data_IF_375699727089
#
_entry.id   IF_375699727089
#
_cell.length_a   1.000
_cell.length_b   1.000
_cell.length_c   1.000
_cell.angle_alpha   90.00
_cell.angle_beta   90.00
_cell.angle_gamma   90.00
#
_symmetry.space_group_name_H-M   'P 1'
#
loop_
_entity.id
_entity.type
_entity.pdbx_description
1 polymer ?
#
# COMPACT_ATOMS: atom_id res chain seq x y z
N UNK A 1 5.85 -9.71 8.54
CA UNK A 1 4.71 -9.76 8.62
C UNK A 1 4.14 -11.13 8.74
N UNK A 2 3.00 -11.22 9.94
CA UNK A 2 2.31 -12.45 9.92
C UNK A 2 1.10 -12.73 9.30
N UNK A 3 1.16 -13.24 8.05
CA UNK A 3 -0.55 -13.35 7.45
C UNK A 3 -1.22 -14.30 8.62
N UNK A 4 -2.34 -13.92 8.92
CA UNK A 4 -3.08 -14.91 9.85
C UNK A 4 -3.73 -16.06 8.93
N UNK A 5 -4.68 -17.02 9.25
CA UNK A 5 -5.13 -17.72 8.43
C UNK A 5 -6.33 -17.18 8.03
N UNK A 6 -6.84 -16.09 8.46
CA UNK A 6 -8.17 -15.39 8.11
C UNK A 6 -8.02 -15.37 7.18
N UNK A 7 -9.66 -15.43 6.05
CA UNK A 7 -9.26 -14.94 4.55
C UNK A 7 -8.65 -13.52 4.41
N UNK A 8 -8.96 -12.62 5.02
CA UNK A 8 -8.15 -11.20 4.84
C UNK A 8 -7.58 -10.55 6.31
N UNK A 9 -6.66 -10.17 6.75
CA UNK A 9 -6.26 -9.36 7.58
C UNK A 9 -5.95 -8.02 6.78
N UNK A 10 -6.45 -7.29 8.03
CA UNK A 10 -5.77 -5.69 7.92
C UNK A 10 -5.09 -5.44 8.35
N UNK A 11 -4.16 -4.41 8.02
CA UNK A 11 -3.07 -4.04 9.23
C UNK A 11 -2.83 -2.58 8.92
N UNK A 12 -2.63 -1.61 9.50
CA UNK A 12 -3.14 0.09 9.84
C UNK A 12 -2.03 0.45 10.22
N UNK A 13 -1.55 1.03 9.01
CA UNK A 13 -0.30 2.22 9.28
C UNK A 13 1.27 1.82 9.86
N UNK A 14 1.25 0.27 8.95
CA UNK A 14 2.37 -1.13 9.34
C UNK A 14 3.54 0.13 8.67
N UNK A 15 4.51 0.31 9.48
CA UNK A 15 5.90 0.56 8.57
C UNK A 15 6.95 -0.22 7.87
N UNK A 16 6.79 -0.14 7.01
CA UNK A 16 7.65 -0.55 5.95
C UNK A 16 9.75 0.00 5.68
N UNK A 17 10.22 -0.91 6.07
CA UNK A 17 12.04 -0.28 5.97
C UNK A 17 12.32 -0.86 4.72
N UNK A 18 13.00 0.23 4.33
CA UNK A 18 13.91 0.16 3.19
C UNK A 18 15.04 0.41 3.27
N UNK A 19 15.72 -0.26 2.51
CA UNK A 19 16.65 -0.53 1.93
C UNK A 19 18.04 1.23 2.82
N UNK A 20 19.07 1.28 2.93
CA UNK A 20 19.69 2.71 3.89
C UNK A 20 18.74 3.06 5.07
N UNK A 21 17.85 2.35 5.58
CA UNK A 21 16.84 2.91 6.86
C UNK A 21 15.89 3.52 6.98
N UNK A 22 15.67 4.01 5.45
CA UNK A 22 14.51 5.04 5.81
C UNK A 22 12.93 4.02 6.09
N UNK A 23 12.38 4.74 6.43
CA UNK A 23 10.71 3.97 6.87
C UNK A 23 9.80 5.06 5.80
N UNK A 24 8.76 4.01 5.87
CA UNK A 24 7.61 4.54 4.98
C UNK A 24 5.97 3.46 5.62
N UNK A 25 5.32 4.64 5.73
CA UNK A 25 4.12 3.65 5.67
C UNK A 25 3.19 4.63 5.14
N UNK A 26 2.72 3.06 4.55
CA UNK A 26 1.56 3.05 3.66
C UNK A 26 0.25 3.00 4.86
N UNK A 27 -1.09 3.70 4.65
CA UNK A 27 -2.29 3.79 5.59
C UNK A 27 -2.88 2.40 5.80
N UNK A 28 -3.04 1.91 4.98
CA UNK A 28 -3.74 0.12 4.88
C UNK A 28 -2.92 -0.65 4.15
N UNK A 29 -2.52 -2.02 5.16
CA UNK A 29 -1.69 -3.21 3.87
C UNK A 29 -2.99 -4.04 4.24
N UNK A 30 -4.16 -4.58 3.33
CA UNK A 30 -4.58 -5.88 3.44
C UNK A 30 -4.24 -6.91 3.16
N UNK A 31 -3.79 -7.93 3.44
CA UNK A 31 -3.55 -9.12 3.24
C UNK A 31 -4.54 -10.31 2.46
N UNK A 32 -4.92 -10.59 1.59
CA UNK A 32 -5.79 -11.27 0.81
C UNK A 32 -5.36 -12.96 0.73
N UNK A 33 -4.91 -14.18 0.95
CA UNK A 33 -4.29 -14.89 1.02
C UNK A 33 -2.53 -14.78 0.08
N UNK A 34 -2.80 -14.73 -0.98
CA UNK A 34 -1.12 -14.08 -1.67
C UNK A 34 -1.45 -13.41 -2.34
N UNK A 35 -2.47 -12.46 -2.49
CA UNK A 35 -2.60 -10.89 -2.47
C UNK A 35 -2.73 -10.21 -1.55
N UNK A 36 -1.72 -9.08 -1.75
CA UNK A 36 -1.46 -7.96 -1.00
C UNK A 36 -1.51 -6.64 -1.64
N UNK A 37 -2.47 -5.91 -0.83
CA UNK A 37 -3.38 -4.29 -1.56
C UNK A 37 -2.49 -3.40 -0.63
N UNK A 38 -2.14 -2.51 -0.95
CA UNK A 38 -1.92 -1.16 -0.06
C UNK A 38 -2.61 -0.10 -0.96
N UNK A 39 -3.29 0.69 0.35
CA UNK A 39 -4.10 1.58 0.14
C UNK A 39 -3.94 3.17 0.47
N UNK A 40 -3.51 4.18 0.56
CA UNK A 40 -3.36 5.08 0.50
C UNK A 40 -4.06 6.06 0.38
N UNK A 41 -5.15 6.61 1.92
CA UNK A 41 -5.61 8.00 1.66
C UNK A 41 -5.30 8.78 1.55
N UNK A 42 -5.89 9.67 0.22
CA UNK A 42 -5.59 11.33 -0.24
C UNK A 42 -6.60 11.85 0.63
N UNK A 43 -7.14 12.74 1.26
CA UNK A 43 -8.15 13.64 2.11
C UNK A 43 -8.17 15.30 1.02
N UNK A 44 -7.01 15.34 0.56
CA UNK A 44 -6.61 16.86 -0.22
C UNK A 44 -7.69 16.88 -1.47
N UNK A 45 -7.54 18.00 -2.52
CA UNK A 45 -8.36 17.72 -3.62
C UNK A 45 -7.72 17.48 -4.72
N UNK A 46 -5.97 17.71 -4.50
CA UNK A 46 -5.51 18.10 -5.54
C UNK A 46 -4.65 15.97 -6.23
N UNK A 47 -4.84 15.30 -7.35
CA UNK A 47 -4.19 14.20 -7.68
C UNK A 47 -2.44 14.91 -8.56
N UNK A 48 -2.30 14.27 -7.42
CA UNK A 48 -0.73 14.52 -8.00
C UNK A 48 -0.09 13.03 -7.94
N UNK A 49 0.82 13.09 -9.21
CA UNK A 49 2.00 11.79 -9.72
C UNK A 49 2.46 11.41 -8.50
N UNK A 50 2.81 12.05 -7.69
CA UNK A 50 3.54 11.57 -6.71
C UNK A 50 3.31 10.37 -5.64
N UNK A 51 2.00 10.78 -5.31
CA UNK A 51 1.23 10.10 -4.59
C UNK A 51 1.22 8.52 -5.64
N UNK A 52 0.88 8.55 -6.78
CA UNK A 52 1.05 7.09 -7.57
C UNK A 52 2.23 6.38 -7.29
N UNK A 53 3.46 7.45 -7.52
CA UNK A 53 4.80 7.05 -7.63
C UNK A 53 5.47 6.19 -5.98
N UNK A 54 4.58 7.10 -4.61
CA UNK A 54 5.00 6.42 -3.55
C UNK A 54 4.10 5.18 -3.52
N UNK A 55 3.35 4.89 -3.95
CA UNK A 55 2.35 3.73 -3.66
C UNK A 55 3.35 2.71 -4.85
N UNK A 56 3.32 3.07 -5.73
CA UNK A 56 4.22 2.22 -6.38
C UNK A 56 5.56 1.20 -6.07
N UNK A 57 6.16 2.92 -5.18
CA UNK A 57 7.31 2.28 -4.69
C UNK A 57 6.97 1.41 -3.39
N UNK A 58 5.78 1.42 -2.35
CA UNK A 58 5.78 0.46 -1.37
C UNK A 58 5.67 -0.58 -2.19
N UNK A 59 4.81 -0.76 -3.31
CA UNK A 59 4.50 -2.18 -3.95
C UNK A 59 5.85 -2.64 -4.44
N UNK A 60 6.83 -1.91 -5.02
CA UNK A 60 8.13 -2.50 -5.32
C UNK A 60 8.64 -3.29 -4.44
N UNK A 61 8.73 -2.41 -2.88
CA UNK A 61 9.36 -2.63 -1.62
C UNK A 61 8.80 -4.08 -1.38
N UNK A 62 7.54 -4.31 -1.34
CA UNK A 62 6.64 -5.48 -1.32
C UNK A 62 7.63 -6.68 -1.83
N UNK A 63 7.46 -6.45 -3.34
CA UNK A 63 7.79 -7.09 -4.47
C UNK A 63 9.43 -7.79 -4.18
N UNK A 64 9.82 -7.01 -3.70
CA UNK A 64 11.48 -7.10 -3.05
C UNK A 64 11.43 -7.64 -2.00
N UNK A 65 10.56 -8.05 -1.24
CA UNK A 65 10.32 -8.85 0.10
C UNK A 65 9.85 -10.32 -0.22
N UNK A 66 9.27 -10.56 -1.54
CA UNK A 66 9.06 -11.98 -1.98
C UNK A 66 7.59 -12.12 -2.66
N UNK A 67 6.57 -10.77 -1.90
CA UNK A 67 5.25 -10.90 -1.96
C UNK A 67 5.15 -10.61 -3.72
N UNK A 68 4.39 -11.88 -4.27
CA UNK A 68 4.15 -11.98 -6.00
C UNK A 68 3.41 -11.14 -6.49
N UNK A 69 2.03 -11.52 -5.42
CA UNK A 69 0.76 -10.38 -6.28
C UNK A 69 0.72 -9.31 -4.88
N UNK A 70 1.31 -8.11 -5.81
CA UNK A 70 0.90 -7.13 -5.13
C UNK A 70 0.09 -5.62 -5.36
N UNK A 71 -0.79 -4.97 -5.02
CA UNK A 71 -1.48 -4.16 -5.95
C UNK A 71 -1.09 -2.65 -5.11
N UNK A 72 -1.64 -1.76 -6.10
CA UNK A 72 -1.07 -0.25 -5.08
C UNK A 72 -2.33 0.38 -5.54
N UNK A 73 -2.69 1.07 -4.36
CA UNK A 73 -3.97 2.03 -4.89
C UNK A 73 -3.91 3.72 -4.30
N UNK A 74 -4.14 4.27 -4.59
CA UNK A 74 -4.52 5.74 -4.33
C UNK A 74 -6.14 5.85 -4.25
N UNK A 75 -6.70 6.57 -3.18
CA UNK A 75 -8.07 6.38 -2.86
C UNK A 75 -8.34 8.10 -2.51
N UNK A 76 -8.70 8.75 -3.35
CA UNK A 76 -8.93 10.57 -3.04
C UNK A 76 -10.41 10.33 -2.67
N UNK A 77 -10.57 10.74 -1.06
CA UNK A 77 -11.29 10.06 -0.51
C UNK A 77 -12.59 11.56 -0.77
N UNK A 78 -12.28 12.60 -1.08
CA UNK A 78 -13.30 13.52 -1.37
C UNK A 78 -14.20 13.58 -2.43
N UNK A 79 -13.09 12.88 -3.32
CA UNK A 79 -13.77 12.49 -4.85
C UNK A 79 -14.32 11.37 -5.01
N UNK A 80 -14.28 10.76 -3.91
CA UNK A 80 -14.50 8.97 -4.24
C UNK A 80 -13.81 8.12 -5.40
N UNK A 81 -13.29 8.90 -6.02
CA UNK A 81 -12.05 8.54 -7.29
C UNK A 81 -10.74 7.51 -6.61
N UNK A 82 -10.73 6.08 -7.14
CA UNK A 82 -9.97 4.90 -6.62
C UNK A 82 -8.94 4.71 -7.95
N UNK A 83 -7.80 5.16 -7.89
CA UNK A 83 -6.63 5.02 -9.06
C UNK A 83 -5.68 3.81 -8.65
N UNK A 84 -5.48 2.74 -9.04
CA UNK A 84 -4.67 1.46 -9.28
C UNK A 84 -3.26 2.37 -9.73
N UNK A 85 -2.17 1.75 -9.21
CA UNK A 85 -0.95 1.87 -9.57
C UNK A 85 -0.36 1.20 -9.71
#
# INVERSE_FOLDING_TARGET
LLASSAASDVYKRQDILFPGGRKTRPDRIIFNGSVVRIIDYKFGQSEENKYLKQVGFYCNTLRKMGFKEVEGYVWYVKSGKIVQV
#
